data_IF_551079574163
#
_entry.id   IF_551079574163
#
_cell.length_a   1.000
_cell.length_b   1.000
_cell.length_c   1.000
_cell.angle_alpha   90.00
_cell.angle_beta   90.00
_cell.angle_gamma   90.00
#
_symmetry.space_group_name_H-M   'P 1'
#
loop_
_entity.id
_entity.type
_entity.pdbx_description
1 polymer ?
#
# COMPACT_ATOMS: atom_id res chain seq x y z
N UNK A 1 -39.89 85.43 18.87
CA UNK A 1 -40.76 84.55 18.94
C UNK A 1 -40.62 83.15 18.07
N UNK A 2 -40.25 82.19 19.72
CA UNK A 2 -40.47 81.18 19.30
C UNK A 2 -39.65 80.52 18.27
N UNK A 3 -37.95 79.59 18.78
CA UNK A 3 -36.92 79.02 18.02
C UNK A 3 -37.82 77.68 18.21
N UNK A 4 -37.85 76.75 17.49
CA UNK A 4 -38.11 75.35 17.48
C UNK A 4 -36.66 74.77 17.15
N UNK A 5 -35.74 74.56 17.97
CA UNK A 5 -34.44 73.58 18.01
C UNK A 5 -35.17 72.32 17.42
N UNK A 6 -34.83 71.40 16.51
CA UNK A 6 -35.07 70.27 15.84
C UNK A 6 -33.93 69.66 15.84
N UNK A 7 -33.64 68.98 16.80
CA UNK A 7 -32.20 67.98 17.28
C UNK A 7 -32.56 66.99 16.51
N UNK A 8 -31.71 66.28 15.25
CA UNK A 8 -31.99 65.35 14.65
C UNK A 8 -30.77 64.58 15.37
N UNK A 9 -31.26 63.29 15.48
CA UNK A 9 -30.89 62.14 16.29
C UNK A 9 -30.41 61.17 15.17
N UNK A 10 -28.95 61.00 14.98
CA UNK A 10 -28.19 59.94 13.94
C UNK A 10 -27.96 58.96 14.89
N UNK A 11 -28.88 57.97 14.76
CA UNK A 11 -28.45 56.38 14.93
C UNK A 11 -27.46 56.14 14.42
N UNK A 12 -26.71 56.07 14.56
CA UNK A 12 -25.73 55.21 13.82
C UNK A 12 -25.64 53.60 14.28
N UNK A 13 -26.59 53.08 13.05
CA UNK A 13 -26.63 51.49 13.52
C UNK A 13 -25.40 51.07 12.66
N UNK A 14 -24.85 50.54 14.00
CA UNK A 14 -23.49 49.72 13.99
C UNK A 14 -24.05 48.79 13.61
N UNK A 15 -23.93 47.76 12.26
CA UNK A 15 -24.35 46.58 11.61
C UNK A 15 -23.33 46.09 12.43
N UNK A 16 -23.28 44.96 13.42
CA UNK A 16 -21.90 44.39 13.67
C UNK A 16 -22.12 43.16 12.37
N UNK A 17 -21.49 43.11 11.64
CA UNK A 17 -21.05 41.91 10.50
C UNK A 17 -20.24 40.98 11.65
N UNK A 18 -21.34 39.98 12.06
CA UNK A 18 -20.96 38.57 12.32
C UNK A 18 -20.22 38.03 11.22
N UNK A 19 -18.71 37.89 11.32
CA UNK A 19 -18.14 37.44 10.35
C UNK A 19 -18.23 35.27 10.66
N UNK A 20 -19.79 34.90 9.99
CA UNK A 20 -19.01 33.68 10.16
C UNK A 20 -18.08 33.44 9.66
N UNK A 21 -17.15 32.92 10.40
CA UNK A 21 -16.03 32.22 10.06
C UNK A 21 -16.77 30.88 9.69
N UNK A 22 -17.09 30.17 8.67
CA UNK A 22 -17.10 29.54 8.31
C UNK A 22 -16.12 28.52 8.41
N UNK A 23 -16.08 27.56 10.04
CA UNK A 23 -15.33 26.42 10.12
C UNK A 23 -15.19 25.53 9.26
N UNK A 24 -14.15 25.65 8.50
CA UNK A 24 -13.82 24.32 7.30
C UNK A 24 -14.03 23.23 8.00
N UNK A 25 -14.87 22.56 7.48
CA UNK A 25 -15.59 20.93 7.64
C UNK A 25 -14.21 20.63 7.62
N UNK A 26 -14.10 19.39 9.16
CA UNK A 26 -13.21 18.92 8.98
C UNK A 26 -12.96 17.58 8.05
N UNK A 27 -12.22 17.57 7.03
CA UNK A 27 -11.71 16.78 6.05
C UNK A 27 -11.60 15.16 7.33
N UNK A 28 -13.05 14.38 6.56
CA UNK A 28 -12.37 12.81 7.32
C UNK A 28 -11.89 11.65 6.30
N UNK A 29 -10.90 11.47 6.96
CA UNK A 29 -10.33 10.02 6.48
C UNK A 29 -10.14 8.50 7.12
N UNK A 30 -11.02 8.00 6.26
CA UNK A 30 -11.56 6.59 6.57
C UNK A 30 -9.65 5.71 6.46
N UNK A 31 -9.06 5.03 7.35
CA UNK A 31 -8.24 4.27 7.54
C UNK A 31 -8.53 2.75 7.23
N UNK A 32 -8.42 2.25 6.47
CA UNK A 32 -8.88 1.07 5.96
C UNK A 32 -8.07 -0.10 6.34
N UNK A 33 -7.38 -0.46 7.54
CA UNK A 33 -6.02 -1.15 7.45
C UNK A 33 -5.94 -2.54 8.57
N UNK A 34 -5.29 -3.54 8.68
CA UNK A 34 -5.25 -4.89 9.35
C UNK A 34 -4.21 -3.97 10.84
N UNK A 35 -4.94 -3.88 12.03
CA UNK A 35 -4.56 -3.95 13.28
C UNK A 35 -4.82 -5.25 14.49
N UNK A 36 -4.94 -6.36 13.38
CA UNK A 36 -5.15 -7.52 14.21
C UNK A 36 -4.90 -8.74 13.01
N UNK A 37 -4.67 -9.96 13.46
CA UNK A 37 -4.05 -11.20 12.31
C UNK A 37 -2.73 -11.10 11.93
N UNK A 38 -2.42 -12.01 10.60
CA UNK A 38 -1.10 -12.26 9.97
C UNK A 38 -0.76 -10.98 9.89
N UNK A 39 -1.37 -9.88 9.34
CA UNK A 39 -0.44 -8.25 9.30
C UNK A 39 -1.06 -6.89 10.23
N UNK A 40 -0.96 -7.16 11.19
CA UNK A 40 -1.41 -6.57 11.98
C UNK A 40 0.11 -5.25 12.16
N UNK A 41 1.19 -6.07 12.45
CA UNK A 41 2.58 -4.58 12.18
C UNK A 41 2.68 -4.47 11.13
N UNK A 42 1.67 -4.92 10.01
CA UNK A 42 2.48 -3.99 8.75
C UNK A 42 1.18 -2.86 8.74
N UNK A 43 0.18 -3.15 9.03
CA UNK A 43 -0.94 -1.89 9.06
C UNK A 43 -0.30 -0.65 10.51
N UNK A 44 0.38 -1.18 11.06
CA UNK A 44 0.98 -0.39 12.33
C UNK A 44 1.77 0.50 11.05
N UNK A 45 2.76 0.07 10.57
CA UNK A 45 4.04 0.70 10.05
C UNK A 45 3.45 1.60 9.01
N UNK A 46 2.44 1.16 8.35
CA UNK A 46 1.61 1.82 7.51
C UNK A 46 1.10 3.75 7.94
N UNK A 47 0.52 3.02 9.41
CA UNK A 47 -0.61 4.28 9.82
C UNK A 47 0.94 5.42 10.42
N UNK A 48 1.54 4.83 11.09
CA UNK A 48 2.34 5.39 11.61
C UNK A 48 3.64 6.51 10.32
N UNK A 49 3.74 6.18 9.19
CA UNK A 49 3.98 6.28 8.00
C UNK A 49 2.93 7.68 7.33
N UNK A 50 1.92 7.47 7.52
CA UNK A 50 0.75 8.15 7.29
C UNK A 50 0.33 9.64 8.05
N UNK A 51 0.30 9.04 9.48
CA UNK A 51 0.84 9.92 10.41
C UNK A 51 1.22 11.16 10.21
N UNK A 52 2.63 10.61 10.07
CA UNK A 52 3.90 11.28 10.10
C UNK A 52 4.10 12.54 9.13
N UNK A 53 3.63 11.86 7.66
CA UNK A 53 3.60 12.60 6.76
C UNK A 53 1.94 14.10 6.49
N UNK A 54 1.16 13.36 7.63
CA UNK A 54 -0.34 14.98 8.03
C UNK A 54 0.75 15.73 8.70
N UNK A 55 1.50 15.61 9.76
CA UNK A 55 2.12 16.33 10.59
C UNK A 55 2.91 16.92 9.76
N UNK A 56 3.87 16.78 9.21
CA UNK A 56 5.28 17.13 8.43
C UNK A 56 4.31 18.04 7.61
N UNK A 57 3.06 17.62 6.99
CA UNK A 57 2.22 18.75 5.86
C UNK A 57 2.05 20.08 6.94
N UNK A 58 1.52 20.40 8.40
CA UNK A 58 1.72 21.07 9.20
C UNK A 58 -0.20 20.93 8.75
N UNK A 59 -0.38 19.39 8.60
CA UNK A 59 -2.25 19.73 8.21
C UNK A 59 -2.94 18.55 9.17
N UNK A 60 -2.42 18.16 10.24
CA UNK A 60 -2.67 17.38 11.42
C UNK A 60 -4.06 17.36 11.78
N UNK A 61 -3.99 18.94 12.50
CA UNK A 61 -5.32 19.05 12.66
C UNK A 61 -6.62 19.51 11.61
N UNK A 62 -6.44 19.54 10.34
CA UNK A 62 -7.76 19.82 9.31
C UNK A 62 -7.75 18.96 9.32
N UNK A 63 -7.41 17.40 9.67
CA UNK A 63 -8.00 16.04 9.01
C UNK A 63 -8.55 15.61 10.22
N UNK A 64 -9.79 14.53 10.59
CA UNK A 64 -10.11 13.58 11.15
C UNK A 64 -10.04 12.21 10.87
N UNK A 65 -9.06 11.75 11.57
CA UNK A 65 -8.92 10.04 11.23
C UNK A 65 -9.93 9.16 11.73
N UNK A 66 -10.86 8.52 11.15
CA UNK A 66 -11.34 7.46 11.49
C UNK A 66 -10.89 6.01 11.03
N UNK A 67 -10.29 4.92 12.00
CA UNK A 67 -9.43 3.35 11.92
C UNK A 67 -10.32 2.61 11.87
N UNK A 68 -10.45 1.99 10.85
CA UNK A 68 -11.18 0.18 10.92
C UNK A 68 -10.11 -0.65 10.92
N UNK A 69 -10.17 -1.87 11.50
CA UNK A 69 -9.66 -3.16 11.34
C UNK A 69 -10.22 -3.96 10.17
N UNK A 70 -9.39 -4.20 9.08
CA UNK A 70 -9.64 -5.10 8.07
C UNK A 70 -9.39 -7.01 7.87
N UNK A 71 -8.81 -6.57 9.81
CA UNK A 71 -8.40 -8.33 10.00
C UNK A 71 -7.03 -9.01 8.49
N UNK A 72 -7.23 -8.37 7.48
CA UNK A 72 -6.45 -8.70 6.24
C UNK A 72 -8.00 -9.80 5.69
N UNK A 73 -9.05 -9.69 6.20
CA UNK A 73 -10.26 -10.59 5.23
C UNK A 73 -10.81 -9.86 4.50
N UNK A 74 -11.12 -10.13 3.69
CA UNK A 74 -12.13 -9.34 2.50
C UNK A 74 -13.23 -9.56 2.90
N UNK A 75 -14.27 -10.20 3.70
CA UNK A 75 -15.28 -9.59 4.16
C UNK A 75 -15.27 -9.11 5.14
N UNK A 76 -14.46 -8.47 6.01
CA UNK A 76 -14.64 -7.81 7.30
C UNK A 76 -14.19 -6.36 6.50
N UNK A 77 -13.32 -6.67 5.83
CA UNK A 77 -12.66 -4.91 4.71
C UNK A 77 -13.95 -4.65 3.99
N UNK A 78 -14.89 -5.25 3.93
CA UNK A 78 -16.26 -4.71 2.88
C UNK A 78 -17.14 -4.26 3.88
N UNK A 79 -17.04 -4.60 5.16
CA UNK A 79 -18.01 -4.56 6.26
C UNK A 79 -17.53 -2.98 6.17
N UNK A 80 -16.55 -3.21 6.72
CA UNK A 80 -15.39 -1.50 7.66
C UNK A 80 -15.55 -0.50 6.51
N UNK A 81 -15.26 -0.94 5.02
CA UNK A 81 -15.19 -0.08 4.06
C UNK A 81 -16.82 0.74 3.84
N UNK A 82 -17.60 -0.08 4.06
CA UNK A 82 -19.01 0.37 4.18
C UNK A 82 -19.33 1.18 5.75
N UNK A 83 -18.85 0.86 6.52
CA UNK A 83 -19.16 1.55 7.91
C UNK A 83 -18.54 3.06 7.79
N UNK A 84 -17.15 2.66 7.43
CA UNK A 84 -16.22 4.08 6.83
C UNK A 84 -17.04 4.99 6.09
N UNK A 85 -17.28 4.73 4.95
CA UNK A 85 -18.04 5.29 3.93
C UNK A 85 -19.64 6.35 4.38
N UNK A 86 -20.57 5.26 5.15
CA UNK A 86 -21.98 5.29 5.18
C UNK A 86 -22.08 5.73 6.14
N UNK A 87 -21.15 5.14 7.54
CA UNK A 87 -21.77 5.68 8.76
C UNK A 87 -21.17 6.68 9.32
N UNK A 88 -19.81 6.75 8.91
CA UNK A 88 -18.88 7.87 9.56
C UNK A 88 -18.85 8.85 8.95
N UNK A 89 -19.01 8.49 7.35
CA UNK A 89 -19.29 9.66 6.18
C UNK A 89 -17.61 10.13 5.54
N UNK A 90 -16.96 9.30 5.83
CA UNK A 90 -15.35 10.00 5.36
C UNK A 90 -15.15 10.41 3.97
N UNK A 91 -14.49 11.59 3.65
CA UNK A 91 -14.32 12.18 2.53
C UNK A 91 -13.13 11.12 1.48
N UNK A 92 -12.74 10.46 1.79
CA UNK A 92 -11.52 9.54 1.23
C UNK A 92 -11.37 8.57 2.22
N UNK A 93 -10.97 7.30 1.56
CA UNK A 93 -10.24 6.43 2.28
C UNK A 93 -8.64 6.63 2.13
N UNK A 94 -8.26 5.49 2.98
CA UNK A 94 -6.38 5.46 2.97
C UNK A 94 -6.26 3.48 3.55
N UNK A 95 -4.95 2.97 2.55
CA UNK A 95 -5.01 1.43 3.86
C UNK A 95 -4.96 0.78 2.79
N UNK A 96 -5.48 -0.34 2.99
CA UNK A 96 -5.69 -2.02 2.48
C UNK A 96 -3.83 -2.20 2.31
N UNK A 97 -3.36 -3.33 2.90
CA UNK A 97 -2.53 -4.49 3.07
C UNK A 97 -2.86 -5.67 2.13
N UNK A 98 -4.17 -6.25 2.33
CA UNK A 98 -4.52 -7.63 1.49
C UNK A 98 -4.59 -7.04 0.11
N UNK A 99 -4.33 -7.77 -0.96
CA UNK A 99 -4.93 -7.94 -2.40
C UNK A 99 -6.19 -8.61 -2.49
N UNK A 100 -6.90 -9.41 -1.65
CA UNK A 100 -7.84 -9.71 -1.26
C UNK A 100 -8.54 -9.04 -0.90
N UNK A 101 -8.21 -8.14 0.04
CA UNK A 101 -9.34 -7.14 0.85
C UNK A 101 -9.63 -6.22 -0.19
N UNK A 102 -8.72 -5.33 -1.44
CA UNK A 102 -8.42 -4.25 -2.44
C UNK A 102 -9.10 -4.69 -3.46
N UNK A 103 -9.33 -6.18 -3.99
CA UNK A 103 -10.25 -6.95 -5.03
C UNK A 103 -11.40 -7.10 -4.70
N UNK A 104 -12.38 -7.40 -2.93
CA UNK A 104 -13.38 -7.25 -2.50
C UNK A 104 -14.05 -5.93 -2.19
N UNK A 105 -12.96 -5.19 -2.06
CA UNK A 105 -13.98 -3.31 -1.63
C UNK A 105 -13.99 -2.68 -3.07
N UNK A 106 -13.43 -3.66 -3.99
CA UNK A 106 -12.66 -2.69 -5.16
C UNK A 106 -14.41 -2.08 -6.18
N UNK A 107 -15.41 -2.72 -6.35
CA UNK A 107 -16.81 -2.43 -6.14
C UNK A 107 -17.60 -1.45 -5.80
N UNK A 108 -17.48 -1.27 -4.49
CA UNK A 108 -17.73 -0.68 -3.46
C UNK A 108 -17.23 0.49 -3.56
N UNK A 109 -15.92 0.80 -3.64
CA UNK A 109 -15.34 1.87 -3.74
C UNK A 109 -15.77 2.99 -5.05
N UNK A 110 -15.95 1.92 -6.19
CA UNK A 110 -15.94 2.57 -7.81
C UNK A 110 -17.81 3.15 -7.41
N UNK A 111 -18.39 2.59 -6.82
CA UNK A 111 -20.25 2.58 -6.99
C UNK A 111 -20.20 4.14 -5.41
N UNK A 112 -19.81 4.21 -4.62
CA UNK A 112 -19.75 5.24 -3.44
C UNK A 112 -19.13 6.08 -3.89
N UNK A 113 -17.91 6.44 -5.10
CA UNK A 113 -17.53 7.67 -5.27
C UNK A 113 -16.57 8.21 -4.52
N UNK A 114 -16.40 7.38 -3.40
CA UNK A 114 -15.28 7.86 -2.19
C UNK A 114 -13.88 7.41 -2.85
N UNK A 115 -12.91 8.67 -2.65
CA UNK A 115 -11.69 8.08 -3.15
C UNK A 115 -11.07 6.51 -2.47
N UNK A 116 -10.01 6.20 -3.17
CA UNK A 116 -9.28 5.06 -2.12
C UNK A 116 -7.99 5.32 -2.70
N UNK A 117 -7.09 6.14 -1.23
CA UNK A 117 -5.88 5.58 -1.86
C UNK A 117 -4.60 4.46 -1.16
N UNK A 118 -4.67 3.55 -2.03
CA UNK A 118 -3.88 2.05 -1.74
C UNK A 118 -2.93 2.55 -1.67
N UNK A 119 -2.23 2.14 -0.22
CA UNK A 119 -1.02 2.41 0.56
C UNK A 119 -0.14 1.03 -0.24
N UNK A 120 -0.43 0.18 0.01
CA UNK A 120 0.58 -1.35 0.41
C UNK A 120 -0.40 -2.19 -1.22
N UNK A 121 -1.56 -2.92 -0.61
CA UNK A 121 -2.50 -3.85 -1.53
C UNK A 121 -1.48 -4.33 -2.99
N UNK A 122 -1.01 -4.70 -3.75
CA UNK A 122 -0.67 -4.50 -5.02
C UNK A 122 -1.81 -5.36 -6.04
N UNK A 123 -2.68 -5.87 -5.59
CA UNK A 123 -3.63 -6.30 -6.63
C UNK A 123 -3.61 -5.82 -8.16
N UNK A 124 -2.84 -6.38 -8.76
CA UNK A 124 -2.74 -6.19 -10.59
C UNK A 124 -3.61 -5.48 -10.93
N UNK A 125 -5.05 -6.21 -10.74
CA UNK A 125 -6.22 -6.09 -11.23
C UNK A 125 -6.99 -4.90 -11.09
N UNK A 126 -7.03 -4.18 -9.68
CA UNK A 126 -7.84 -3.34 -9.38
C UNK A 126 -7.32 -1.73 -9.46
N UNK A 127 -5.98 -2.08 -10.33
CA UNK A 127 -5.16 -0.57 -11.04
C UNK A 127 -5.22 -0.69 -12.57
N UNK A 128 -5.17 -2.43 -12.97
CA UNK A 128 -4.80 -2.79 -14.35
C UNK A 128 -6.82 -2.67 -15.17
N UNK A 129 -7.06 -4.13 -15.43
CA UNK A 129 -8.13 -4.52 -16.00
C UNK A 129 -9.57 -4.08 -15.30
N UNK A 130 -9.82 -4.18 -14.01
CA UNK A 130 -10.83 -3.84 -13.48
C UNK A 130 -10.46 -2.29 -12.62
N UNK A 131 -9.40 -1.41 -13.24
CA UNK A 131 -9.54 -0.17 -12.93
C UNK A 131 -10.70 0.57 -12.19
N UNK A 132 -10.44 1.66 -11.48
CA UNK A 132 -11.57 2.62 -10.93
C UNK A 132 -11.15 3.92 -11.04
N UNK A 133 -11.57 4.95 -11.17
CA UNK A 133 -10.87 6.40 -11.14
C UNK A 133 -11.06 6.98 -9.80
N UNK A 134 -11.38 5.92 -8.89
CA UNK A 134 -11.61 6.23 -7.57
C UNK A 134 -10.60 5.78 -6.95
N UNK A 135 -9.68 4.61 -7.29
CA UNK A 135 -8.96 4.27 -6.84
C UNK A 135 -7.31 4.50 -7.62
N UNK A 136 -6.63 4.43 -6.46
CA UNK A 136 -4.89 5.12 -6.54
C UNK A 136 -3.80 4.45 -5.69
N UNK A 137 -3.02 3.93 -6.36
CA UNK A 137 -1.88 3.04 -5.75
C UNK A 137 -0.90 3.57 -5.43
N UNK A 138 0.01 4.18 -4.27
CA UNK A 138 1.41 5.05 -4.50
C UNK A 138 2.27 4.10 -4.00
N UNK A 139 2.20 3.08 -4.09
CA UNK A 139 3.61 1.75 -3.95
C UNK A 139 3.64 0.90 -5.27
N UNK A 140 3.37 -0.13 -5.23
CA UNK A 140 3.68 -1.13 -6.23
C UNK A 140 2.49 -1.81 -6.91
N UNK A 141 2.86 -2.56 -7.93
CA UNK A 141 1.61 -3.78 -7.99
C UNK A 141 2.24 -4.91 -8.24
N UNK A 142 1.98 -6.22 -7.83
CA UNK A 142 2.35 -7.45 -7.36
C UNK A 142 3.59 -7.97 -8.90
N UNK A 143 2.52 -7.44 -10.10
CA UNK A 143 3.69 -7.97 -11.56
C UNK A 143 4.90 -7.54 -11.13
N UNK A 144 5.12 -5.94 -10.94
CA UNK A 144 5.91 -5.15 -10.98
C UNK A 144 7.24 -5.24 -10.21
N UNK A 145 7.06 -5.65 -8.85
CA UNK A 145 8.11 -6.35 -7.98
C UNK A 145 8.86 -8.02 -7.82
N UNK A 146 7.60 -8.85 -8.60
CA UNK A 146 7.97 -9.98 -9.00
C UNK A 146 8.34 -10.41 -10.32
N UNK A 147 8.17 -9.77 -11.58
CA UNK A 147 8.51 -10.46 -12.78
C UNK A 147 9.78 -9.71 -12.92
N UNK A 148 10.61 -8.43 -13.04
CA UNK A 148 11.87 -8.11 -12.78
C UNK A 148 13.14 -9.88 -11.87
N UNK A 149 12.46 -10.39 -10.83
CA UNK A 149 13.15 -10.96 -10.25
C UNK A 149 13.24 -12.42 -11.16
N UNK A 150 12.25 -13.13 -11.78
CA UNK A 150 11.79 -13.87 -12.91
C UNK A 150 12.71 -14.25 -13.93
N UNK A 151 13.37 -13.24 -14.69
CA UNK A 151 13.73 -12.53 -15.77
C UNK A 151 15.40 -12.50 -15.37
N UNK A 152 15.93 -11.81 -13.95
CA UNK A 152 17.25 -11.92 -13.06
C UNK A 152 17.96 -13.43 -13.03
N UNK A 153 16.75 -14.10 -12.60
CA UNK A 153 17.43 -15.82 -11.95
C UNK A 153 17.41 -16.60 -13.03
N UNK A 154 16.74 -16.16 -14.57
CA UNK A 154 17.43 -17.05 -15.10
C UNK A 154 18.30 -16.29 -16.03
N UNK A 155 18.48 -14.87 -16.11
CA UNK A 155 20.32 -14.57 -16.51
C UNK A 155 20.94 -14.98 -16.40
N UNK A 156 20.93 -14.98 -14.66
CA UNK A 156 22.07 -15.36 -13.71
C UNK A 156 22.53 -17.36 -13.88
N UNK A 157 21.64 -17.65 -14.63
CA UNK A 157 22.05 -18.88 -14.94
C UNK A 157 21.14 -20.27 -13.94
N UNK A 158 20.56 -19.85 -13.57
CA UNK A 158 19.17 -20.73 -12.53
C UNK A 158 18.03 -21.09 -13.69
N UNK A 159 17.87 -22.50 -13.48
CA UNK A 159 17.16 -23.09 -14.78
C UNK A 159 15.75 -23.82 -13.82
N UNK A 160 16.08 -24.22 -12.51
CA UNK A 160 14.73 -24.96 -12.36
C UNK A 160 14.51 -24.28 -11.14
N UNK A 161 13.18 -24.26 -10.33
CA UNK A 161 12.77 -23.16 -9.79
C UNK A 161 11.85 -24.30 -9.20
N UNK A 162 11.65 -23.51 -7.96
CA UNK A 162 10.35 -24.40 -7.05
C UNK A 162 9.62 -22.92 -6.31
N UNK A 163 8.44 -23.06 -6.72
CA UNK A 163 7.81 -21.75 -5.78
C UNK A 163 6.81 -21.97 -4.78
N UNK A 164 6.45 -20.79 -3.65
CA UNK A 164 5.68 -21.03 -3.17
C UNK A 164 5.14 -19.73 -2.16
N UNK A 165 4.04 -19.92 -1.86
CA UNK A 165 3.38 -18.29 -1.08
C UNK A 165 2.02 -18.75 -0.02
N UNK A 166 1.79 -17.88 0.54
CA UNK A 166 0.08 -18.16 0.95
C UNK A 166 -0.68 -18.40 -0.40
N UNK A 167 -1.99 -19.04 0.07
CA UNK A 167 -2.86 -18.91 -0.68
C UNK A 167 -4.11 -18.13 -0.52
N UNK A 168 -3.78 -16.74 -1.18
CA UNK A 168 -4.94 -15.45 -1.69
C UNK A 168 -3.95 -14.85 -2.63
N UNK A 169 -4.91 -14.05 -3.19
CA UNK A 169 -4.94 -13.01 -4.47
C UNK A 169 -3.46 -12.66 -4.80
N UNK A 170 -2.55 -11.97 -3.77
CA UNK A 170 -1.09 -11.97 -3.85
C UNK A 170 0.09 -12.78 -4.24
N UNK A 171 -0.39 -13.80 -3.60
CA UNK A 171 0.16 -15.62 -3.69
C UNK A 171 0.32 -15.62 -4.79
N UNK A 172 -0.74 -15.88 -5.24
CA UNK A 172 -1.10 -16.40 -6.89
C UNK A 172 -0.60 -15.25 -7.57
N UNK A 173 -0.94 -14.26 -7.67
CA UNK A 173 -0.78 -12.95 -8.85
C UNK A 173 0.37 -12.80 -8.93
N UNK A 174 1.71 -12.85 -7.59
CA UNK A 174 3.18 -13.00 -7.37
C UNK A 174 4.01 -14.05 -8.13
N UNK A 175 3.51 -15.39 -7.90
CA UNK A 175 3.65 -16.50 -8.32
C UNK A 175 3.75 -16.32 -9.50
N UNK A 176 2.72 -16.23 -9.92
CA UNK A 176 1.98 -16.40 -11.85
C UNK A 176 2.85 -15.50 -12.37
N UNK A 177 3.14 -14.20 -12.18
CA UNK A 177 3.87 -13.27 -12.85
C UNK A 177 4.88 -13.48 -12.98
N UNK A 178 5.91 -14.03 -11.83
CA UNK A 178 7.17 -14.77 -11.86
C UNK A 178 7.26 -15.31 -12.64
N UNK A 179 6.37 -16.32 -12.70
CA UNK A 179 6.75 -18.03 -13.00
C UNK A 179 6.26 -17.87 -14.95
N UNK A 180 5.50 -16.76 -14.99
CA UNK A 180 5.26 -16.33 -16.57
C UNK A 180 6.88 -16.02 -16.78
N UNK A 181 7.84 -15.10 -16.24
CA UNK A 181 9.16 -13.85 -16.66
C UNK A 181 10.09 -14.90 -16.73
N UNK A 182 10.00 -15.91 -15.66
CA UNK A 182 10.99 -16.94 -15.69
C UNK A 182 10.86 -17.72 -16.74
N UNK A 183 9.85 -18.58 -17.15
CA UNK A 183 9.83 -19.55 -18.29
C UNK A 183 9.93 -18.87 -19.70
N UNK A 184 9.30 -17.12 -19.63
CA UNK A 184 9.66 -16.96 -20.84
C UNK A 184 11.49 -16.23 -20.99
N UNK A 185 11.80 -16.04 -19.91
CA UNK A 185 13.43 -16.13 -20.07
C UNK A 185 14.31 -17.80 -20.29
N UNK A 186 13.29 -18.69 -20.46
CA UNK A 186 14.30 -20.25 -20.41
C UNK A 186 14.16 -21.18 -19.41
N UNK A 187 13.51 -20.52 -18.47
CA UNK A 187 13.69 -21.12 -16.97
C UNK A 187 12.83 -22.07 -17.00
N UNK A 188 12.59 -23.48 -15.85
CA UNK A 188 11.71 -24.41 -15.54
C UNK A 188 11.14 -24.16 -14.50
N UNK A 189 9.98 -24.11 -14.00
CA UNK A 189 8.99 -23.93 -12.28
C UNK A 189 9.06 -25.59 -12.50
N UNK A 190 9.70 -25.78 -11.23
CA UNK A 190 9.90 -27.54 -11.46
C UNK A 190 8.63 -27.89 -10.12
N UNK A 191 7.59 -27.07 -9.65
CA UNK A 191 6.44 -27.79 -8.79
C UNK A 191 6.02 -25.73 -7.79
N UNK A 192 5.11 -26.06 -7.55
CA UNK A 192 4.57 -24.95 -6.96
C UNK A 192 3.39 -25.17 -5.67
N UNK A 193 3.70 -24.79 -4.66
CA UNK A 193 3.19 -24.61 -3.58
C UNK A 193 2.41 -23.50 -2.92
N UNK A 194 0.95 -23.73 -2.26
CA UNK A 194 0.39 -22.74 -1.57
C UNK A 194 -0.42 -23.05 -0.22
N UNK A 195 -0.14 -22.36 0.59
CA UNK A 195 0.24 -22.95 2.50
C UNK A 195 -1.10 -22.02 2.84
N UNK A 196 -2.25 -22.34 3.58
CA UNK A 196 -2.88 -21.53 4.17
C UNK A 196 -2.69 -20.12 4.71
N UNK A 197 -3.08 -19.26 4.16
CA UNK A 197 -2.72 -17.96 4.36
C UNK A 197 -3.38 -17.49 6.22
N UNK A 198 -2.06 -17.03 6.44
CA UNK A 198 -2.08 -16.71 8.13
C UNK A 198 -2.38 -17.61 8.89
N UNK A 199 -1.82 -19.35 8.61
CA UNK A 199 -2.50 -20.15 9.47
C UNK A 199 -1.16 -21.24 9.39
N UNK A 200 -0.28 -20.91 8.54
CA UNK A 200 0.76 -21.64 8.63
C UNK A 200 2.02 -21.49 9.65
N UNK A 201 1.67 -22.63 10.61
CA UNK A 201 2.84 -22.32 11.56
C UNK A 201 4.09 -23.64 10.76
N UNK A 202 3.89 -24.63 10.66
CA UNK A 202 5.03 -25.50 9.78
C UNK A 202 4.67 -25.72 8.79
N UNK A 203 6.19 -25.28 7.87
CA UNK A 203 6.69 -25.29 6.87
C UNK A 203 7.40 -26.40 6.12
N UNK A 204 7.59 -27.28 7.28
CA UNK A 204 8.38 -28.87 7.13
C UNK A 204 7.68 -29.79 5.72
N UNK A 205 6.42 -30.17 6.02
CA UNK A 205 5.90 -30.72 4.41
C UNK A 205 6.35 -29.89 3.29
N UNK A 206 6.05 -28.65 3.49
CA UNK A 206 5.85 -28.24 1.79
C UNK A 206 7.62 -28.04 1.68
N UNK A 207 8.63 -27.96 2.91
CA UNK A 207 9.63 -27.92 2.31
C UNK A 207 10.42 -29.12 1.98
N UNK A 208 10.12 -30.20 2.25
CA UNK A 208 10.30 -31.19 1.60
C UNK A 208 9.78 -31.87 0.29
N UNK A 209 8.67 -31.48 -0.07
CA UNK A 209 8.37 -31.51 -1.13
C UNK A 209 9.31 -30.70 -1.98
N UNK A 210 9.64 -29.29 -1.57
CA UNK A 210 10.94 -29.00 -2.74
C UNK A 210 11.75 -28.97 -2.92
N UNK A 211 12.51 -29.78 -1.68
CA UNK A 211 13.60 -30.67 -1.69
C UNK A 211 13.35 -31.59 -2.58
N UNK A 212 12.84 -32.55 -2.89
CA UNK A 212 12.43 -33.74 -3.39
C UNK A 212 12.50 -33.14 -4.98
N UNK A 213 11.51 -32.07 -5.38
CA UNK A 213 11.79 -31.69 -6.66
C UNK A 213 13.03 -31.36 -7.23
N UNK A 214 14.30 -31.32 -6.24
CA UNK A 214 15.87 -30.98 -6.53
C UNK A 214 15.65 -29.81 -7.54
N UNK A 215 15.21 -28.48 -7.19
CA UNK A 215 15.11 -26.94 -7.91
C UNK A 215 16.65 -26.65 -7.76
N UNK A 216 17.23 -25.94 -8.58
CA UNK A 216 18.38 -24.88 -8.50
C UNK A 216 18.40 -23.66 -7.44
N UNK A 217 16.95 -23.22 -7.14
CA UNK A 217 16.26 -22.39 -6.25
C UNK A 217 14.83 -22.35 -6.14
N UNK A 218 14.44 -21.92 -4.97
CA UNK A 218 13.44 -21.85 -4.54
C UNK A 218 13.03 -20.16 -4.53
N UNK A 219 11.77 -19.95 -5.06
CA UNK A 219 11.20 -18.54 -4.94
C UNK A 219 10.22 -18.46 -4.10
N UNK A 220 10.29 -17.06 -3.07
CA UNK A 220 8.69 -17.24 -2.52
C UNK A 220 8.22 -15.92 -2.34
N UNK A 221 6.97 -15.76 -2.34
CA UNK A 221 6.16 -14.96 -1.44
C UNK A 221 5.69 -15.32 -0.42
N UNK A 222 6.63 -14.51 1.28
CA UNK A 222 5.45 -14.52 2.45
C UNK A 222 5.70 -13.29 2.88
N UNK A 223 5.27 -12.58 4.00
CA UNK A 223 5.53 -11.59 4.47
C UNK A 223 4.91 -11.64 6.03
N UNK A 224 5.42 -10.71 7.01
CA UNK A 224 4.80 -10.58 8.37
C UNK A 224 4.99 -11.56 9.10
N UNK A 225 4.48 -12.17 10.06
CA UNK A 225 4.73 -13.44 11.05
C UNK A 225 4.99 -15.21 10.21
N UNK A 226 4.12 -14.88 9.00
CA UNK A 226 4.43 -16.13 8.68
C UNK A 226 6.19 -16.20 7.69
N UNK A 227 6.33 -14.82 7.03
CA UNK A 227 8.34 -14.53 6.30
C UNK A 227 8.78 -15.33 7.63
N UNK A 228 9.03 -14.32 8.91
CA UNK A 228 9.49 -14.93 10.12
C UNK A 228 10.12 -16.84 10.33
N UNK A 229 8.66 -16.90 10.22
CA UNK A 229 8.41 -18.56 10.32
C UNK A 229 9.09 -19.45 8.78
N UNK A 230 8.81 -19.04 7.60
CA UNK A 230 9.29 -19.64 6.63
C UNK A 230 11.05 -19.34 7.06
N UNK A 231 11.32 -18.33 6.84
CA UNK A 231 12.58 -18.17 6.71
C UNK A 231 14.03 -18.85 7.68
N UNK A 232 13.04 -18.90 8.62
CA UNK A 232 13.42 -19.84 9.93
C UNK A 232 14.08 -21.39 9.99
N UNK A 233 12.66 -21.54 9.69
CA UNK A 233 12.04 -22.86 9.30
C UNK A 233 13.52 -23.67 7.90
N UNK A 234 13.27 -22.72 6.64
CA UNK A 234 13.82 -22.66 5.85
C UNK A 234 15.62 -23.28 6.53
N UNK A 235 15.92 -22.09 7.31
CA UNK A 235 17.81 -22.22 7.42
C UNK A 235 17.28 -23.32 8.61
N UNK A 236 16.57 -24.22 9.38
CA UNK A 236 16.50 -25.37 10.47
C UNK A 236 16.24 -26.51 9.46
N UNK A 237 15.77 -26.85 8.29
CA UNK A 237 15.65 -27.83 7.77
C UNK A 237 16.78 -27.97 6.87
N UNK A 238 18.04 -27.14 6.96
CA UNK A 238 18.96 -26.92 6.23
C UNK A 238 19.20 -26.87 4.59
N UNK A 239 18.02 -26.27 4.36
CA UNK A 239 18.01 -26.35 2.76
C UNK A 239 18.82 -25.13 2.33
N UNK A 240 18.89 -24.62 3.12
CA UNK A 240 20.04 -23.19 2.90
C UNK A 240 21.18 -23.02 2.71
N UNK A 241 21.95 -24.38 2.98
CA UNK A 241 23.14 -24.80 2.54
C UNK A 241 23.16 -25.22 1.21
N UNK A 242 21.78 -25.86 0.48
CA UNK A 242 21.93 -26.45 -0.48
C UNK A 242 21.10 -25.93 -1.80
N UNK A 243 20.12 -25.82 -1.64
CA UNK A 243 19.42 -24.42 -2.27
C UNK A 243 18.68 -23.16 -1.73
N UNK A 244 19.80 -21.92 -3.18
CA UNK A 244 19.65 -20.50 -2.60
C UNK A 244 18.02 -20.23 -2.84
N UNK A 245 17.78 -19.51 -1.65
CA UNK A 245 16.17 -18.84 -1.15
C UNK A 245 16.37 -17.75 -2.25
N UNK A 246 15.20 -17.23 -2.76
CA UNK A 246 14.71 -15.87 -3.30
C UNK A 246 13.36 -15.31 -3.03
N UNK A 247 12.92 -14.39 -3.09
CA UNK A 247 11.77 -13.86 -3.26
C UNK A 247 11.18 -12.64 -2.92
N UNK A 248 10.17 -11.87 -3.19
CA UNK A 248 9.84 -10.75 -3.07
C UNK A 248 10.12 -10.09 -1.58
N UNK A 249 10.42 -8.84 -1.82
CA UNK A 249 11.28 -8.10 -0.78
C UNK A 249 10.87 -8.32 0.50
N UNK A 250 9.55 -8.39 1.05
CA UNK A 250 8.67 -9.06 2.15
C UNK A 250 9.03 -9.71 2.75
N UNK A 251 9.66 -10.95 1.72
CA UNK A 251 10.13 -11.67 3.04
C UNK A 251 11.16 -11.35 4.06
N UNK A 252 11.88 -10.73 3.16
CA UNK A 252 12.97 -10.12 4.50
C UNK A 252 12.84 -8.78 4.73
N UNK A 253 11.86 -7.98 5.55
CA UNK A 253 11.68 -6.85 5.59
C UNK A 253 12.43 -6.06 6.57
N UNK A 254 12.59 -4.88 6.44
CA UNK A 254 13.36 -4.00 7.64
C UNK A 254 12.23 -3.98 8.99
N UNK A 255 10.97 -4.29 8.94
CA UNK A 255 9.81 -4.67 9.84
C UNK A 255 10.57 -5.63 11.08
N UNK A 256 10.85 -6.58 10.24
CA UNK A 256 11.05 -8.33 11.19
C UNK A 256 11.88 -9.23 10.78
N UNK A 257 13.10 -8.68 10.02
CA UNK A 257 14.30 -9.35 9.43
C UNK A 257 15.16 -9.15 10.86
N UNK A 258 15.26 -8.10 11.53
CA UNK A 258 15.86 -8.85 12.66
C UNK A 258 15.51 -10.15 14.00
N UNK A 259 14.33 -10.05 13.81
CA UNK A 259 13.54 -11.43 14.00
C UNK A 259 13.77 -12.39 13.59
N UNK A 260 14.31 -12.86 12.28
CA UNK A 260 14.69 -13.81 11.71
C UNK A 260 15.98 -13.95 12.22
N UNK A 261 17.03 -13.15 12.14
CA UNK A 261 18.13 -13.13 12.52
C UNK A 261 19.03 -13.86 11.57
N UNK A 262 19.98 -14.88 11.88
CA UNK A 262 21.07 -15.30 11.27
C UNK A 262 20.40 -16.04 9.92
N UNK A 263 18.94 -16.48 10.22
CA UNK A 263 18.25 -17.67 9.01
C UNK A 263 18.05 -16.12 7.66
N UNK A 264 18.04 -15.02 8.21
CA UNK A 264 17.71 -14.47 6.91
C UNK A 264 18.90 -13.99 5.97
N UNK A 265 20.46 -14.38 6.80
CA UNK A 265 21.38 -13.93 6.20
C UNK A 265 21.87 -14.73 4.72
N UNK A 266 22.14 -14.36 3.19
CA UNK A 266 22.29 -15.08 2.46
C UNK A 266 20.85 -15.05 1.39
N UNK A 267 19.89 -14.52 1.62
CA UNK A 267 18.15 -14.60 0.52
C UNK A 267 18.41 -13.52 0.16
N UNK A 268 17.99 -13.77 -1.20
CA UNK A 268 17.84 -12.61 -1.82
C UNK A 268 16.98 -12.26 -2.37
N UNK A 269 16.21 -10.77 -2.29
CA UNK A 269 14.97 -10.30 -2.79
C UNK A 269 15.07 -9.20 -3.51
N UNK A 270 13.99 -8.90 -4.10
CA UNK A 270 13.76 -7.76 -4.84
C UNK A 270 12.21 -6.82 -4.01
N UNK A 271 12.40 -5.56 -4.03
CA UNK A 271 11.58 -4.51 -3.84
C UNK A 271 11.25 -3.46 -4.47
N UNK A 272 10.65 -2.37 -4.41
CA UNK A 272 10.35 -0.88 -5.29
C UNK A 272 11.38 -0.20 -3.95
N UNK A 273 11.03 -0.22 -2.86
CA UNK A 273 12.07 -0.21 -1.73
C UNK A 273 12.67 -0.42 -0.70
N UNK A 274 14.09 0.49 -0.29
CA UNK A 274 14.81 0.00 0.42
C UNK A 274 15.25 1.30 1.52
N UNK A 275 15.46 1.33 2.66
CA UNK A 275 15.83 2.40 3.84
C UNK A 275 16.94 3.03 3.40
N UNK A 276 17.77 2.00 2.20
CA UNK A 276 19.40 2.43 2.13
C UNK A 276 19.40 2.85 0.70
N UNK A 277 18.54 3.61 -0.31
CA UNK A 277 18.20 4.15 -0.98
C UNK A 277 19.27 5.66 -0.71
N UNK A 278 19.98 5.85 -1.38
CA UNK A 278 21.12 6.63 -1.65
C UNK A 278 20.55 8.39 -2.21
N UNK A 279 19.19 8.70 -1.75
CA UNK A 279 19.08 9.81 -2.19
C UNK A 279 18.81 10.71 -0.98
N UNK A 280 18.59 12.20 -1.23
CA UNK A 280 18.47 13.30 -0.15
C UNK A 280 17.11 12.81 0.92
N UNK A 281 16.54 13.01 -0.42
CA UNK A 281 14.32 12.70 0.36
C UNK A 281 14.55 11.42 0.79
N UNK A 282 15.01 10.30 0.40
CA UNK A 282 15.38 9.08 1.44
C UNK A 282 15.78 9.35 2.45
N UNK A 283 16.86 9.52 2.83
CA UNK A 283 17.77 10.32 4.01
C UNK A 283 17.32 11.17 4.93
N UNK A 284 16.36 11.84 4.47
CA UNK A 284 15.46 13.20 5.45
C UNK A 284 14.57 11.83 6.11
N UNK A 285 13.83 11.36 5.10
CA UNK A 285 12.33 10.41 5.74
C UNK A 285 13.11 9.68 6.57
N UNK A 286 14.38 8.54 6.38
CA UNK A 286 15.08 7.87 7.29
C UNK A 286 15.23 8.54 8.94
N UNK A 287 15.57 9.30 8.50
CA UNK A 287 16.27 10.54 9.97
C UNK A 287 15.30 10.95 10.61
N UNK A 288 14.12 11.55 10.02
CA UNK A 288 12.77 11.78 10.63
C UNK A 288 12.24 11.18 11.25
N UNK A 289 11.76 9.54 10.53
CA UNK A 289 11.28 8.93 10.95
C UNK A 289 12.02 7.97 12.17
N UNK A 290 13.05 7.35 12.22
CA UNK A 290 14.25 7.06 13.19
C UNK A 290 13.70 8.44 14.93
N UNK A 291 13.91 9.68 13.87
CA UNK A 291 13.78 10.48 15.31
C UNK A 291 12.38 10.92 15.81
N UNK A 292 11.37 10.11 15.15
CA UNK A 292 10.09 10.21 15.74
C UNK A 292 9.55 8.74 16.52
N UNK A 293 9.73 7.72 15.85
CA UNK A 293 9.49 6.34 16.67
C UNK A 293 10.79 5.18 16.94
N UNK A 294 12.15 5.50 17.33
CA UNK A 294 13.15 5.15 17.32
C UNK A 294 13.34 4.02 16.68
N UNK A 295 13.10 3.83 15.38
CA UNK A 295 13.04 2.34 14.81
C UNK A 295 13.52 2.84 13.49
N UNK A 296 14.24 2.46 12.75
CA UNK A 296 14.50 2.30 11.26
C UNK A 296 13.06 2.20 10.21
N UNK A 297 12.32 2.87 9.38
CA UNK A 297 11.24 2.70 8.60
C UNK A 297 11.38 1.24 7.82
N UNK A 298 10.42 1.05 7.41
CA UNK A 298 10.26 -0.15 6.72
C UNK A 298 9.93 -0.09 5.33
N UNK A 299 9.48 -0.69 4.03
CA UNK A 299 9.06 -0.20 2.87
C UNK A 299 7.27 -0.01 3.48
N UNK A 300 6.72 -0.70 4.56
CA UNK A 300 5.46 -0.45 5.03
C UNK A 300 5.21 1.33 5.47
N UNK A 301 5.99 1.50 6.16
CA UNK A 301 6.20 2.97 6.69
C UNK A 301 5.98 3.96 5.85
N UNK A 302 6.92 3.97 4.54
CA UNK A 302 7.46 4.95 3.58
C UNK A 302 6.26 4.99 2.43
N UNK A 303 5.38 3.50 2.42
CA UNK A 303 3.91 3.64 1.61
C UNK A 303 2.61 4.52 2.33
N UNK A 304 2.67 4.02 3.98
CA UNK A 304 1.94 5.00 4.52
C UNK A 304 2.21 6.00 4.10
N UNK A 305 3.82 7.02 4.41
CA UNK A 305 4.20 8.32 4.22
C UNK A 305 3.51 8.49 3.02
N UNK A 306 3.77 8.14 1.60
CA UNK A 306 3.77 8.51 0.36
C UNK A 306 2.16 9.00 0.43
N UNK A 307 1.26 8.13 0.73
CA UNK A 307 -0.47 7.97 1.13
C UNK A 307 -0.66 9.18 1.59
N UNK A 308 -0.15 10.16 2.51
CA UNK A 308 -0.56 11.15 3.04
C UNK A 308 -0.89 12.49 2.43
N UNK A 309 0.54 12.85 1.12
CA UNK A 309 -0.13 14.14 0.43
C UNK A 309 -1.47 13.70 -0.73
N UNK A 310 -1.95 12.82 -0.82
CA UNK A 310 -2.48 12.01 -2.02
C UNK A 310 -3.82 12.17 -1.17
N UNK A 311 -4.11 11.47 0.02
CA UNK A 311 -5.14 11.59 0.46
C UNK A 311 -5.74 13.05 0.99
N UNK A 312 -4.95 13.85 1.02
CA UNK A 312 -4.98 15.27 1.45
C UNK A 312 -5.78 16.12 0.22
N UNK A 313 -5.32 15.32 -0.93
CA UNK A 313 -5.78 16.14 -2.18
C UNK A 313 -6.86 15.49 -2.63
N UNK A 314 -7.26 14.00 -1.86
CA UNK A 314 -8.92 13.65 -2.46
C UNK A 314 -9.74 14.40 -1.49
N UNK A 315 -9.51 14.27 -0.13
CA UNK A 315 -10.56 14.91 0.68
C UNK A 315 -10.94 16.15 0.19
N UNK A 316 -9.57 17.15 -0.32
CA UNK A 316 -10.56 18.36 -1.33
C UNK A 316 -11.50 18.51 -2.22
N UNK A 317 -11.05 16.99 -3.05
CA UNK A 317 -12.32 16.79 -3.89
C UNK A 317 -13.84 16.23 -3.63
N UNK A 318 -13.56 16.01 -2.28
CA UNK A 318 -15.22 15.75 -2.02
C UNK A 318 -16.04 16.41 -1.35
N UNK A 319 -15.73 17.84 -1.83
CA UNK A 319 -16.63 18.98 -1.71
C UNK A 319 -17.61 19.06 -3.06
N UNK A 320 -18.81 19.31 -3.01
CA UNK A 320 -19.11 19.49 -3.83
C UNK A 320 -19.31 20.75 -4.73
N UNK A 321 -18.10 20.38 -5.49
CA UNK A 321 -18.03 21.58 -6.52
C UNK A 321 -17.88 20.98 -8.12
N UNK A 322 -18.74 21.59 -8.75
CA UNK A 322 -19.11 21.20 -9.71
C UNK A 322 -17.90 21.41 -10.70
N UNK A 323 -17.03 20.53 -11.03
CA UNK A 323 -16.06 20.75 -12.62
C UNK A 323 -14.96 20.96 -12.13
N UNK A 324 -14.36 19.89 -11.26
CA UNK A 324 -13.11 19.47 -11.33
C UNK A 324 -12.76 18.15 -11.72
N UNK A 325 -11.81 18.53 -12.94
CA UNK A 325 -11.52 17.28 -13.41
C UNK A 325 -10.51 16.60 -13.37
N UNK A 326 -10.84 15.60 -12.94
CA UNK A 326 -10.50 14.29 -12.10
C UNK A 326 -9.30 13.93 -12.91
N UNK A 327 -8.95 13.94 -14.17
CA UNK A 327 -7.86 14.01 -15.18
C UNK A 327 -6.63 14.46 -14.65
N UNK A 328 -6.08 16.06 -14.35
CA UNK A 328 -5.57 16.60 -13.56
C UNK A 328 -4.70 16.24 -12.69
N UNK A 329 -5.12 15.64 -11.43
CA UNK A 329 -4.67 15.14 -10.18
C UNK A 329 -3.50 14.06 -10.71
N UNK A 330 -3.52 13.22 -11.67
CA UNK A 330 -2.92 12.61 -11.98
C UNK A 330 -2.04 12.98 -12.84
N UNK A 331 -1.63 14.38 -13.46
CA UNK A 331 -0.10 14.50 -14.12
C UNK A 331 0.54 15.50 -13.10
N UNK A 332 0.66 15.54 -11.95
CA UNK A 332 1.45 16.71 -11.23
C UNK A 332 2.18 15.96 -10.33
N UNK A 333 2.02 14.43 -10.02
CA UNK A 333 3.41 14.03 -8.83
C UNK A 333 3.96 12.82 -9.07
N UNK A 334 4.49 12.80 -10.05
CA UNK A 334 5.80 12.08 -10.90
C UNK A 334 6.86 12.58 -10.76
N UNK A 335 7.07 13.23 -9.65
CA UNK A 335 8.95 13.75 -9.75
C UNK A 335 8.60 13.41 -7.89
N UNK A 336 8.79 12.74 -7.50
CA UNK A 336 9.78 12.57 -6.16
C UNK A 336 10.08 11.28 -5.79
N UNK A 337 11.54 10.54 -6.08
CA UNK A 337 12.05 9.90 -5.40
C UNK A 337 11.44 8.40 -6.36
N UNK A 338 11.53 8.08 -7.35
CA UNK A 338 12.56 6.54 -7.76
C UNK A 338 11.87 6.74 -9.28
N UNK A 339 12.85 7.34 -9.86
CA UNK A 339 12.71 6.85 -11.54
C UNK A 339 13.29 5.46 -11.91
N UNK A 340 11.68 4.90 -12.30
CA UNK A 340 12.01 3.65 -12.92
C UNK A 340 10.82 3.65 -14.18
N UNK A 341 11.40 3.11 -15.22
CA UNK A 341 10.61 3.13 -16.40
C UNK A 341 9.62 2.77 -15.73
N UNK A 342 8.53 2.95 -16.92
CA UNK A 342 7.19 1.67 -17.72
C UNK A 342 5.85 1.86 -16.32
N UNK A 343 6.00 2.89 -16.34
CA UNK A 343 4.11 3.13 -15.39
C UNK A 343 2.92 3.76 -16.49
N UNK A 344 3.44 3.15 -17.96
CA UNK A 344 2.37 3.90 -18.98
C UNK A 344 1.15 2.81 -19.17
N UNK A 345 1.46 1.47 -18.53
CA UNK A 345 0.63 1.05 -19.51
C UNK A 345 -1.20 0.71 -18.99
N UNK A 346 -0.72 0.94 -17.29
CA UNK A 346 -2.51 0.66 -16.89
C UNK A 346 -2.84 1.68 -16.75
N UNK A 347 -2.37 3.02 -16.71
CA UNK A 347 -2.67 4.38 -16.38
C UNK A 347 -3.37 4.85 -17.98
N UNK A 348 -2.77 4.44 -18.93
CA UNK A 348 -3.37 4.49 -20.32
C UNK A 348 -4.81 3.60 -20.82
N UNK A 349 -4.73 2.38 -20.25
CA UNK A 349 -6.28 1.41 -20.17
C UNK A 349 -7.28 2.32 -19.45
N UNK A 350 -7.50 2.98 -18.42
CA UNK A 350 -8.09 3.57 -17.69
C UNK A 350 -8.35 4.67 -18.77
N UNK A 351 -7.77 5.46 -19.23
CA UNK A 351 -7.79 7.01 -20.08
C UNK A 351 -8.40 6.33 -21.28
N UNK A 352 -8.03 5.51 -21.81
CA UNK A 352 -8.50 5.04 -23.27
C UNK A 352 -9.91 4.58 -23.37
N UNK A 353 -10.60 3.89 -22.29
CA UNK A 353 -11.92 3.55 -22.18
C UNK A 353 -12.68 5.10 -21.57
N UNK A 354 -12.42 5.96 -20.95
CA UNK A 354 -12.98 7.07 -21.08
C UNK A 354 -13.22 8.17 -21.75
N UNK A 355 -12.25 7.97 -23.12
CA UNK A 355 -12.45 8.92 -24.04
C UNK A 355 -13.26 8.20 -25.43
N UNK A 356 -14.10 7.15 -25.32
CA UNK A 356 -14.90 6.56 -25.98
C UNK A 356 -16.66 6.83 -25.47
N UNK A 357 -16.74 7.27 -25.39
CA UNK A 357 -17.99 8.40 -23.89
C UNK A 357 -18.01 9.49 -24.48
#
# INVERSE_FOLDING_TARGET
MKNHLMAALMACASAAFVANTAQAADIKIGLLLPKSGPYAALGKEIEDGFTMALEEGGKSEEFKIVSEDSEAKPQTGVAKARKLVLQDEVDAMVGIVSSAVLGAVRDFVDGSKVPLVVANAGNDQATGENCSRYITRVSFSNGQVNRPMGEWMARIGIKKVYTMAPDYAAGHQMIDTFSEAFKAAGGEIVGSEYTPFGKTQDFGPYLTKAKAASPDAIYVFYAGKEAITFVKQYDSFGLKKDIPLYGSGFLTSPLYVAAEGPAAIGVTTALHYVPTINTPENKAFVEAFKAKFDRAPSEYAVQGYDAGPRACRSGQCGGNRPGIDHGTAVQGVLFGSARSADHRSGHQQCRAEHLRL
#
